data_IF_799619070666
#
_entry.id   IF_799619070666
#
_cell.length_a   1.000
_cell.length_b   1.000
_cell.length_c   1.000
_cell.angle_alpha   90.00
_cell.angle_beta   90.00
_cell.angle_gamma   90.00
#
_symmetry.space_group_name_H-M   'P 1'
#
loop_
_entity.id
_entity.type
_entity.pdbx_description
1 polymer ?
#
# COMPACT_ATOMS: atom_id res chain seq x y z
N UNK A 1 11.18 -39.56 -1.85
CA UNK A 1 10.99 -39.02 -0.17
C UNK A 1 11.61 -37.63 -0.46
N UNK A 2 11.28 -36.73 0.02
CA UNK A 2 11.73 -35.45 -0.22
C UNK A 2 12.89 -34.96 0.74
N UNK A 3 13.34 -34.44 0.32
CA UNK A 3 14.07 -32.90 1.54
C UNK A 3 14.71 -31.58 0.64
N UNK A 4 14.09 -30.83 0.28
CA UNK A 4 14.56 -29.59 -0.11
C UNK A 4 14.47 -28.72 1.10
N UNK A 5 15.56 -28.39 1.49
CA UNK A 5 15.85 -27.70 2.76
C UNK A 5 15.61 -25.93 1.85
N UNK A 6 14.81 -25.23 2.90
CA UNK A 6 14.30 -24.33 2.55
C UNK A 6 15.19 -23.05 2.99
N UNK A 7 15.89 -22.29 2.07
CA UNK A 7 17.10 -20.91 2.25
C UNK A 7 16.10 -20.03 2.56
N UNK A 8 15.65 -19.61 4.41
CA UNK A 8 14.99 -18.59 4.13
C UNK A 8 16.04 -17.22 3.62
N UNK A 9 15.82 -16.53 3.02
CA UNK A 9 16.25 -15.42 3.14
C UNK A 9 16.36 -14.30 4.14
N UNK A 10 17.27 -14.06 5.00
CA UNK A 10 17.26 -12.86 6.15
C UNK A 10 16.65 -11.60 5.54
N UNK A 11 16.03 -11.43 6.54
CA UNK A 11 15.17 -9.85 6.70
C UNK A 11 15.75 -8.69 6.65
N UNK A 12 15.97 -8.01 6.03
CA UNK A 12 16.88 -6.90 5.66
C UNK A 12 16.73 -5.48 7.07
N UNK A 13 17.79 -4.98 7.93
CA UNK A 13 17.74 -4.29 8.77
C UNK A 13 16.64 -3.24 8.55
N UNK A 14 16.07 -2.21 9.58
CA UNK A 14 15.77 -0.98 10.06
C UNK A 14 16.83 -0.48 10.14
N UNK A 15 16.74 1.02 9.15
CA UNK A 15 17.37 1.97 9.53
C UNK A 15 17.31 3.03 8.59
N UNK A 16 16.40 3.95 8.83
CA UNK A 16 16.11 5.16 7.71
C UNK A 16 14.97 5.42 8.14
N UNK A 17 15.17 6.16 8.68
CA UNK A 17 14.53 7.66 9.48
C UNK A 17 13.68 8.10 8.23
N UNK A 18 12.70 8.45 7.78
CA UNK A 18 11.59 8.95 6.83
C UNK A 18 10.68 9.52 7.24
N UNK A 19 10.04 10.77 7.05
CA UNK A 19 9.06 11.50 7.77
C UNK A 19 7.27 10.76 7.87
N UNK A 20 7.35 10.59 8.53
CA UNK A 20 5.78 10.53 9.48
C UNK A 20 4.81 11.18 8.60
N UNK A 21 4.36 11.41 7.66
CA UNK A 21 3.47 11.65 7.19
C UNK A 21 2.22 12.15 8.06
N UNK A 22 2.05 13.05 8.68
CA UNK A 22 0.79 13.29 9.53
C UNK A 22 -0.36 13.52 8.67
N UNK A 23 -0.46 13.32 7.66
CA UNK A 23 -1.90 12.93 6.10
C UNK A 23 -2.51 11.92 7.51
N UNK A 24 -3.07 12.20 8.40
CA UNK A 24 -3.82 11.35 8.86
C UNK A 24 -4.87 11.06 8.00
N UNK A 25 -5.30 9.63 7.70
CA UNK A 25 -5.31 9.39 5.98
C UNK A 25 -7.18 9.45 6.48
N UNK A 26 -8.17 9.74 5.58
CA UNK A 26 -9.18 10.45 6.19
C UNK A 26 -9.92 8.69 6.32
N UNK A 27 -10.97 8.75 7.14
CA UNK A 27 -11.50 7.57 7.77
C UNK A 27 -12.05 7.03 6.01
N UNK A 28 -12.02 5.99 6.06
CA UNK A 28 -12.89 4.89 5.43
C UNK A 28 -14.44 5.38 4.76
N UNK A 29 -15.17 5.89 5.51
CA UNK A 29 -16.51 6.00 5.43
C UNK A 29 -16.57 8.29 4.32
N UNK A 30 -15.55 8.45 4.96
CA UNK A 30 -15.24 9.69 4.49
C UNK A 30 -14.60 9.79 2.88
N UNK A 31 -13.68 8.87 2.46
CA UNK A 31 -13.16 9.15 1.46
C UNK A 31 -14.59 8.26 0.48
N UNK A 32 -15.40 6.88 1.02
CA UNK A 32 -16.18 6.62 0.05
C UNK A 32 -17.40 7.81 -0.21
N UNK A 33 -17.68 8.42 0.66
CA UNK A 33 -18.85 9.69 0.65
C UNK A 33 -18.27 10.67 -0.48
N UNK A 34 -16.93 11.13 -0.31
CA UNK A 34 -16.34 11.55 -1.28
C UNK A 34 -16.52 11.63 -2.73
N UNK A 35 -16.37 10.06 -2.85
CA UNK A 35 -16.47 9.32 -4.32
C UNK A 35 -18.13 9.05 -4.24
N UNK A 36 -18.51 8.86 -3.49
CA UNK A 36 -20.19 8.89 -3.70
C UNK A 36 -20.34 7.21 -3.67
N UNK A 37 -19.91 6.76 -3.62
CA UNK A 37 -20.07 5.23 -3.15
C UNK A 37 -20.36 4.86 -1.95
N UNK A 38 -21.44 4.02 -1.89
CA UNK A 38 -21.78 3.51 -0.49
C UNK A 38 -21.16 2.42 -0.33
N UNK A 39 -21.07 1.78 0.96
CA UNK A 39 -20.29 0.72 1.27
C UNK A 39 -21.36 -0.21 2.24
N UNK A 40 -21.69 -0.98 1.90
CA UNK A 40 -23.01 -1.78 2.77
C UNK A 40 -22.11 -1.97 4.27
N UNK A 41 -23.04 -1.94 5.15
CA UNK A 41 -22.67 -1.91 6.83
C UNK A 41 -21.92 -3.61 6.72
N UNK A 42 -22.43 -4.42 6.21
CA UNK A 42 -21.53 -5.76 6.81
C UNK A 42 -20.53 -5.61 5.99
N UNK A 43 -20.01 -4.76 5.09
CA UNK A 43 -18.48 -5.20 4.25
C UNK A 43 -17.52 -4.28 4.99
N UNK A 44 -18.36 -3.65 5.67
CA UNK A 44 -17.06 -2.23 6.56
C UNK A 44 -15.71 -3.08 7.45
N UNK A 45 -16.25 -3.98 8.15
CA UNK A 45 -14.90 -4.34 8.67
C UNK A 45 -14.08 -5.00 7.56
N UNK A 46 -14.30 -5.31 6.87
CA UNK A 46 -13.25 -6.47 5.34
C UNK A 46 -12.86 -4.91 4.70
N UNK A 47 -13.08 -3.80 4.33
CA UNK A 47 -13.21 -2.69 3.83
C UNK A 47 -11.75 -2.21 4.46
N UNK A 48 -12.33 -2.30 6.23
CA UNK A 48 -10.73 -1.07 6.85
C UNK A 48 -10.32 -2.18 6.86
N UNK A 49 -9.93 -3.34 6.93
CA UNK A 49 -9.23 -3.96 7.38
C UNK A 49 -7.85 -4.28 5.80
N UNK A 50 -8.77 -4.41 4.80
CA UNK A 50 -8.56 -4.41 3.55
C UNK A 50 -7.71 -2.53 3.33
N UNK A 51 -8.15 -1.32 3.77
CA UNK A 51 -7.51 0.05 3.58
C UNK A 51 -6.56 -0.08 4.80
N UNK A 52 -6.12 -1.04 5.36
CA UNK A 52 -4.65 -0.58 6.36
C UNK A 52 -3.77 -1.59 5.59
N UNK A 53 -4.24 -2.70 5.07
CA UNK A 53 -2.98 -3.62 4.41
C UNK A 53 -2.83 -2.89 3.11
N UNK A 54 -3.64 -2.18 2.26
CA UNK A 54 -3.04 -1.75 1.06
C UNK A 54 -2.23 -0.38 1.80
N UNK A 55 -2.35 0.39 2.44
CA UNK A 55 -1.46 1.92 3.12
C UNK A 55 0.17 1.03 3.10
N UNK A 56 0.16 -0.45 3.85
CA UNK A 56 1.56 -0.43 3.79
C UNK A 56 2.10 -1.12 3.11
N UNK A 57 1.48 -1.63 1.74
CA UNK A 57 1.92 -1.75 0.51
C UNK A 57 2.19 -0.36 -0.26
N UNK A 58 1.22 1.04 -0.36
CA UNK A 58 1.59 2.34 -0.56
C UNK A 58 3.06 2.78 0.15
N UNK A 59 3.04 2.53 1.47
CA UNK A 59 4.24 2.71 2.17
C UNK A 59 5.62 2.09 1.32
N UNK A 60 5.29 0.92 1.28
CA UNK A 60 6.76 0.17 0.19
C UNK A 60 7.29 0.84 -1.03
N UNK A 61 6.09 1.09 -1.19
CA UNK A 61 6.06 1.70 -2.92
C UNK A 61 6.88 3.18 -2.70
N UNK A 62 6.03 3.67 -2.08
CA UNK A 62 6.57 5.03 -1.52
C UNK A 62 8.24 5.49 -0.82
N UNK A 63 8.60 4.08 -0.84
CA UNK A 63 10.10 4.06 -0.24
C UNK A 63 11.15 3.90 -0.98
N UNK A 64 10.68 3.69 -2.79
CA UNK A 64 11.11 4.09 -3.99
C UNK A 64 12.03 5.13 -4.34
N UNK A 65 13.26 5.18 -3.94
CA UNK A 65 13.35 6.62 -4.39
C UNK A 65 13.16 6.64 -6.64
N UNK A 66 12.23 7.44 -6.91
CA UNK A 66 12.16 7.12 -8.18
C UNK A 66 12.89 8.67 -9.15
N UNK A 67 13.45 8.51 -9.97
CA UNK A 67 13.78 10.14 -10.64
C UNK A 67 13.19 10.48 -11.07
N UNK A 68 13.18 11.93 -11.19
CA UNK A 68 12.15 12.59 -11.69
C UNK A 68 12.11 12.41 -13.40
N UNK A 69 12.51 11.79 -13.97
CA UNK A 69 12.32 11.25 -15.31
C UNK A 69 12.21 9.63 -15.60
N UNK A 70 11.12 9.23 -14.67
CA UNK A 70 10.62 7.77 -14.23
C UNK A 70 9.36 7.79 -15.27
N UNK A 71 9.32 7.66 -16.68
CA UNK A 71 8.13 7.64 -17.21
C UNK A 71 7.30 6.97 -16.69
N UNK A 72 5.76 7.21 -16.48
CA UNK A 72 4.70 6.01 -16.30
C UNK A 72 5.02 4.63 -17.06
N UNK A 73 5.32 3.65 -16.64
CA UNK A 73 5.22 2.34 -17.32
C UNK A 73 4.43 1.60 -18.20
N UNK A 74 2.97 2.56 -18.76
CA UNK A 74 2.04 2.81 -19.61
C UNK A 74 1.98 3.95 -20.59
N UNK A 75 2.42 4.02 -21.52
CA UNK A 75 2.12 5.20 -22.38
C UNK A 75 0.90 5.07 -23.32
N UNK A 76 0.00 6.50 -23.09
CA UNK A 76 -1.04 6.40 -23.87
C UNK A 76 -0.83 6.76 -25.84
N UNK A 77 -1.46 5.55 -26.38
CA UNK A 77 -1.23 5.09 -27.87
C UNK A 77 -2.63 6.26 -28.18
N UNK A 78 -2.45 7.62 -28.71
CA UNK A 78 -3.99 7.59 -29.49
C UNK A 78 -5.00 7.39 -30.22
#
# INVERSE_FOLDING_TARGET
MSSAARLSPSAPGLSGTGGHDDHKVPPVTDMARIIGLSIPAACMPDVVANTALLHGYADLVGSFVLPDDCEPAYEYVP
#
